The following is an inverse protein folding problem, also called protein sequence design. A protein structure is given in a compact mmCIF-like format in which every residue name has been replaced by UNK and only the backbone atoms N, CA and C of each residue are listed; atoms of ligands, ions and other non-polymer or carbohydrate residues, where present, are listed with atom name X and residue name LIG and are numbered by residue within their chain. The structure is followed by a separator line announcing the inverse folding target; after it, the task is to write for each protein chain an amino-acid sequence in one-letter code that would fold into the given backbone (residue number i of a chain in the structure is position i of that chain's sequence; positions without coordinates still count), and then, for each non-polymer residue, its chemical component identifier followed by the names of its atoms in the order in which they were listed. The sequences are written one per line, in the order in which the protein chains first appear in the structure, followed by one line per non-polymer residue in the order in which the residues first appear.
data_IF_076470109472
#
_entry.id   IF_076470109472
#
_cell.length_a   1.000
_cell.length_b   1.000
_cell.length_c   1.000
_cell.angle_alpha   90.00
_cell.angle_beta   90.00
_cell.angle_gamma   90.00
#
_symmetry.space_group_name_H-M   'P 1'
#
loop_
_entity.id
_entity.type
_entity.pdbx_description
1 polymer ?
#
# COMPACT_ATOMS: atom_id res chain seq x y z
N UNK A 1 -19.02 11.87 -86.82
CA UNK A 1 -20.58 13.04 -87.19
C UNK A 1 -20.79 12.90 -85.92
N UNK A 2 -21.00 14.38 -85.81
CA UNK A 2 -21.65 14.60 -84.61
C UNK A 2 -21.69 14.67 -82.37
N UNK A 3 -21.82 14.92 -81.60
CA UNK A 3 -21.14 16.58 -81.19
C UNK A 3 -21.01 16.90 -79.95
N UNK A 4 -19.91 17.16 -79.23
CA UNK A 4 -20.06 17.52 -77.79
C UNK A 4 -20.36 18.73 -77.77
N UNK A 5 -20.68 19.21 -76.00
CA UNK A 5 -20.23 18.54 -75.26
C UNK A 5 -21.37 19.18 -73.71
N UNK A 6 -20.90 18.94 -72.38
CA UNK A 6 -21.11 19.74 -71.19
C UNK A 6 -20.49 19.24 -70.12
N UNK A 7 -19.25 20.57 -69.43
CA UNK A 7 -18.55 20.34 -68.06
C UNK A 7 -19.69 20.28 -67.45
N UNK A 8 -19.17 19.54 -66.40
CA UNK A 8 -19.78 19.96 -64.65
C UNK A 8 -18.72 19.29 -64.12
N UNK A 9 -18.19 20.59 -63.39
CA UNK A 9 -17.23 20.44 -62.01
C UNK A 9 -18.12 20.20 -60.86
N UNK A 10 -17.23 18.82 -60.34
CA UNK A 10 -17.68 18.51 -58.91
C UNK A 10 -16.35 18.68 -58.08
N UNK A 11 -16.45 20.08 -56.91
CA UNK A 11 -15.54 19.92 -56.11
C UNK A 11 -14.96 19.10 -55.26
N UNK A 12 -13.68 18.90 -54.96
CA UNK A 12 -13.14 18.41 -53.26
C UNK A 12 -13.88 18.94 -52.33
N UNK A 13 -13.99 17.68 -51.77
CA UNK A 13 -14.40 18.60 -49.88
C UNK A 13 -13.59 16.83 -49.69
N UNK A 14 -12.08 17.57 -49.11
CA UNK A 14 -11.46 17.05 -48.10
C UNK A 14 -11.89 17.25 -46.80
N UNK A 15 -12.82 16.36 -46.30
CA UNK A 15 -13.27 16.58 -44.96
C UNK A 15 -11.56 15.49 -44.15
N UNK A 16 -11.27 16.48 -43.55
CA UNK A 16 -10.09 15.85 -42.88
C UNK A 16 -11.07 15.46 -41.12
N UNK A 17 -11.20 14.11 -41.51
CA UNK A 17 -11.76 13.38 -40.19
C UNK A 17 -11.22 13.46 -39.37
N UNK A 18 -10.84 14.15 -38.06
CA UNK A 18 -9.88 13.54 -36.60
C UNK A 18 -10.63 12.22 -36.48
N UNK A 19 -10.02 10.93 -36.14
CA UNK A 19 -10.71 10.04 -36.02
C UNK A 19 -11.06 10.19 -34.59
N UNK A 20 -12.41 10.23 -33.96
CA UNK A 20 -13.13 10.52 -33.30
C UNK A 20 -12.78 9.06 -32.44
N UNK A 21 -11.90 8.71 -31.24
CA UNK A 21 -11.90 6.98 -31.09
C UNK A 21 -13.20 7.20 -30.45
N UNK A 22 -14.20 6.19 -30.69
CA UNK A 22 -15.04 5.60 -30.03
C UNK A 22 -15.32 6.08 -28.25
N UNK A 23 -16.74 6.76 -27.72
CA UNK A 23 -16.73 6.81 -26.39
C UNK A 23 -16.54 5.52 -26.00
N UNK A 24 -17.20 4.04 -26.68
CA UNK A 24 -17.21 3.09 -26.40
C UNK A 24 -16.09 2.34 -25.80
N UNK A 25 -14.92 2.58 -26.77
CA UNK A 25 -13.53 1.88 -26.32
C UNK A 25 -13.03 2.77 -25.26
N UNK A 26 -13.14 3.86 -24.71
CA UNK A 26 -13.02 4.28 -23.46
C UNK A 26 -14.10 3.95 -22.38
N UNK A 27 -15.31 3.85 -22.38
CA UNK A 27 -16.13 3.42 -21.53
C UNK A 27 -15.64 1.42 -21.34
N UNK A 28 -15.20 1.33 -22.54
CA UNK A 28 -14.85 -0.69 -22.04
C UNK A 28 -13.56 -0.82 -21.27
N UNK A 29 -12.39 0.11 -21.41
CA UNK A 29 -11.64 0.14 -20.78
C UNK A 29 -11.63 0.50 -19.38
N UNK A 30 -12.36 1.97 -19.21
CA UNK A 30 -12.62 2.41 -17.56
C UNK A 30 -14.01 0.75 -16.92
N UNK A 31 -14.46 0.30 -17.78
CA UNK A 31 -15.31 -1.13 -17.21
C UNK A 31 -14.10 -2.22 -16.47
N UNK A 32 -13.06 -2.48 -17.24
CA UNK A 32 -12.02 -3.54 -17.43
C UNK A 32 -11.39 -3.01 -16.13
N UNK A 33 -10.50 -1.68 -15.90
CA UNK A 33 -9.55 -1.21 -14.97
C UNK A 33 -10.79 -1.48 -13.62
N UNK A 34 -12.21 -1.08 -13.13
CA UNK A 34 -13.06 -1.33 -12.26
C UNK A 34 -12.77 -2.99 -11.37
N UNK A 35 -13.26 -3.79 -12.89
CA UNK A 35 -13.02 -5.21 -12.68
C UNK A 35 -11.72 -5.59 -11.71
N UNK A 36 -10.50 -4.88 -12.07
CA UNK A 36 -9.31 -5.24 -11.15
C UNK A 36 -9.60 -4.47 -9.83
N UNK A 37 -10.28 -3.55 -9.17
CA UNK A 37 -10.45 -2.78 -8.10
C UNK A 37 -10.01 -3.92 -6.79
N UNK A 38 -9.74 -3.49 -6.39
CA UNK A 38 -9.45 -4.26 -4.29
C UNK A 38 -9.96 -3.12 -3.59
N UNK A 39 -10.36 -3.98 -2.34
CA UNK A 39 -10.90 -3.03 -0.94
C UNK A 39 -9.73 -3.79 -0.09
N UNK A 40 -9.20 -2.26 0.72
CA UNK A 40 -8.58 -3.19 1.94
C UNK A 40 -9.43 -2.06 2.90
N UNK A 41 -8.93 -2.64 4.03
CA UNK A 41 -9.78 -2.50 6.22
C UNK A 41 -8.26 -2.42 6.52
N UNK A 42 -8.39 -1.50 7.55
CA UNK A 42 -7.13 -1.78 8.60
C UNK A 42 -8.08 -1.23 9.66
N UNK A 43 -7.45 -2.70 10.69
CA UNK A 43 -7.68 -2.36 12.23
C UNK A 43 -7.22 -2.57 12.78
N UNK A 44 -7.00 -2.00 14.32
CA UNK A 44 -5.95 -1.90 15.10
C UNK A 44 -6.89 -2.19 16.42
N UNK A 45 -6.07 -2.27 17.35
CA UNK A 45 -6.32 -3.05 18.60
C UNK A 45 -5.19 -3.72 19.29
N UNK A 46 -5.31 -4.26 20.42
CA UNK A 46 -4.24 -5.32 21.06
C UNK A 46 -4.95 -6.68 21.07
N UNK A 47 -2.98 -6.90 21.76
CA UNK A 47 -3.38 -8.82 21.99
C UNK A 47 -2.64 -9.40 23.09
N UNK A 48 -3.18 -10.43 23.68
CA UNK A 48 -2.87 -11.02 25.07
C UNK A 48 -2.67 -12.34 24.33
N UNK A 49 -0.73 -12.96 24.22
CA UNK A 49 -0.11 -13.86 24.35
C UNK A 49 -0.09 -14.82 25.32
N UNK A 50 0.06 -15.64 26.53
CA UNK A 50 0.05 -16.92 26.95
C UNK A 50 1.55 -17.00 26.73
N UNK A 51 2.50 -17.70 28.13
CA UNK A 51 3.71 -18.24 28.16
C UNK A 51 4.28 -19.37 27.05
N UNK A 52 2.69 -20.34 26.40
CA UNK A 52 2.77 -21.43 25.67
C UNK A 52 2.53 -21.05 23.87
N UNK A 53 2.58 -19.66 24.00
CA UNK A 53 2.35 -18.59 22.88
C UNK A 53 1.05 -18.54 21.97
N UNK A 54 -0.05 -18.95 22.65
CA UNK A 54 -1.48 -19.14 22.09
C UNK A 54 -2.52 -18.03 22.95
N UNK A 55 -3.09 -17.68 21.95
CA UNK A 55 -3.91 -16.42 22.58
C UNK A 55 -4.99 -16.30 23.14
N UNK A 56 -4.80 -15.72 23.84
CA UNK A 56 -6.07 -15.59 25.54
C UNK A 56 -6.77 -14.55 25.53
N UNK A 57 -6.36 -13.25 24.63
CA UNK A 57 -7.50 -12.05 24.98
C UNK A 57 -7.06 -11.53 23.58
N UNK A 58 -7.96 -10.76 22.55
CA UNK A 58 -7.88 -9.92 21.69
C UNK A 58 -9.24 -8.80 22.08
N UNK A 59 -8.30 -7.70 21.67
CA UNK A 59 -9.64 -6.19 21.96
C UNK A 59 -9.20 -5.36 20.31
N UNK A 60 -10.40 -5.73 19.71
CA UNK A 60 -10.09 -4.58 18.43
C UNK A 60 -10.44 -3.23 18.86
N UNK A 61 -10.09 -2.28 18.11
CA UNK A 61 -10.29 -0.81 18.58
C UNK A 61 -11.51 -0.53 18.17
N UNK A 62 -12.65 0.69 18.71
CA UNK A 62 -13.40 1.12 18.16
C UNK A 62 -14.72 -0.32 17.32
N UNK A 63 -14.38 -1.36 17.73
CA UNK A 63 -15.31 -2.47 18.13
C UNK A 63 -16.96 -2.44 17.24
N UNK A 64 -17.53 -0.80 18.13
CA UNK A 64 -18.80 -0.76 17.75
C UNK A 64 -18.75 -0.02 16.24
N UNK A 65 -17.95 -0.07 15.30
CA UNK A 65 -17.72 1.10 14.63
C UNK A 65 -17.76 -0.22 13.08
N UNK A 66 -17.27 -1.32 13.90
CA UNK A 66 -17.44 -2.64 12.68
C UNK A 66 -18.67 -3.29 12.16
N UNK A 67 -18.72 -3.67 11.31
CA UNK A 67 -19.67 -4.88 10.95
C UNK A 67 -19.41 -6.32 11.68
N UNK A 68 -20.53 -6.71 12.09
CA UNK A 68 -20.63 -7.97 13.09
C UNK A 68 -19.70 -8.98 12.21
N UNK A 69 -19.90 -9.16 11.11
CA UNK A 69 -19.56 -10.59 9.98
C UNK A 69 -17.50 -9.97 9.83
N UNK A 70 -17.20 -8.87 9.95
CA UNK A 70 -15.52 -8.49 10.54
C UNK A 70 -15.20 -8.86 11.40
N UNK A 71 -15.74 -8.35 12.59
CA UNK A 71 -15.41 -8.86 13.61
C UNK A 71 -15.13 -10.58 13.97
N UNK A 72 -16.08 -11.04 13.77
CA UNK A 72 -16.87 -12.42 13.66
C UNK A 72 -15.31 -13.17 12.35
N UNK A 73 -14.62 -12.77 11.89
CA UNK A 73 -13.92 -13.15 10.73
C UNK A 73 -12.99 -13.18 11.31
N UNK A 74 -12.05 -11.66 12.20
CA UNK A 74 -10.97 -11.66 12.41
C UNK A 74 -10.78 -12.59 13.93
N UNK A 75 -11.79 -12.33 15.00
CA UNK A 75 -11.85 -13.33 16.47
C UNK A 75 -11.81 -14.64 15.60
N UNK A 76 -12.56 -14.79 15.09
CA UNK A 76 -12.11 -16.41 14.58
C UNK A 76 -10.89 -16.71 13.67
N UNK A 77 -10.92 -16.54 13.22
CA UNK A 77 -9.12 -16.24 12.78
C UNK A 77 -7.90 -16.17 13.71
N UNK A 78 -7.94 -15.09 14.40
CA UNK A 78 -6.87 -14.82 15.46
C UNK A 78 -7.26 -15.87 16.13
N UNK A 79 -8.02 -16.52 16.82
CA UNK A 79 -8.03 -17.73 17.88
C UNK A 79 -6.88 -18.67 18.10
N UNK A 80 -6.87 -19.33 16.39
CA UNK A 80 -6.22 -20.15 16.27
C UNK A 80 -4.54 -19.61 15.90
N UNK A 81 -4.53 -18.65 16.22
CA UNK A 81 -3.02 -18.45 16.22
C UNK A 81 -1.68 -18.46 17.20
N UNK A 82 -0.82 -19.30 17.02
CA UNK A 82 0.60 -19.52 17.80
C UNK A 82 1.61 -18.88 17.44
N UNK A 83 1.93 -18.40 18.67
CA UNK A 83 3.13 -17.44 18.54
C UNK A 83 4.73 -18.43 19.26
N UNK A 84 5.71 -17.67 18.82
CA UNK A 84 6.85 -18.19 19.37
C UNK A 84 6.83 -17.28 20.78
N UNK A 85 6.73 -18.51 21.61
CA UNK A 85 6.90 -18.10 23.35
C UNK A 85 8.01 -16.74 23.18
N UNK A 86 7.98 -15.67 24.45
CA UNK A 86 8.22 -14.59 24.69
C UNK A 86 8.89 -15.37 25.53
N UNK A 87 10.08 -14.97 25.62
CA UNK A 87 11.04 -15.69 26.53
C UNK A 87 11.77 -14.49 27.74
N UNK A 88 11.42 -14.22 29.19
CA UNK A 88 11.89 -13.56 30.09
C UNK A 88 13.02 -14.10 30.93
N UNK A 89 14.56 -14.15 31.09
CA UNK A 89 15.25 -14.83 31.87
C UNK A 89 15.29 -16.65 31.29
N UNK A 90 15.26 -16.54 30.15
CA UNK A 90 15.05 -17.88 29.42
C UNK A 90 13.51 -18.72 29.93
N UNK A 91 12.78 -18.18 30.28
CA UNK A 91 11.25 -18.59 31.01
C UNK A 91 10.02 -17.88 30.30
N UNK A 92 9.43 -18.69 29.69
CA UNK A 92 8.57 -18.20 28.81
C UNK A 92 7.32 -17.42 29.76
N UNK A 93 7.03 -16.29 28.99
CA UNK A 93 6.02 -15.45 30.03
C UNK A 93 4.96 -15.17 29.39
N UNK A 94 3.60 -14.77 29.72
CA UNK A 94 3.02 -13.75 28.83
C UNK A 94 3.22 -12.49 28.51
N UNK A 95 2.87 -12.12 27.05
CA UNK A 95 3.26 -10.99 26.51
C UNK A 95 2.14 -10.11 26.09
N UNK A 96 1.89 -8.68 26.14
CA UNK A 96 1.19 -7.98 25.64
C UNK A 96 1.68 -6.95 24.27
N UNK A 97 1.03 -6.97 22.97
CA UNK A 97 1.37 -6.29 21.96
C UNK A 97 0.30 -5.48 21.43
N UNK A 98 0.79 -4.56 20.56
CA UNK A 98 -0.60 -3.65 20.05
C UNK A 98 -1.03 -5.09 18.77
N UNK A 99 -1.88 -4.56 17.98
CA UNK A 99 -2.38 -5.01 17.27
C UNK A 99 -2.67 -4.31 16.02
N UNK A 100 -2.20 -4.73 14.40
CA UNK A 100 -3.07 -3.81 13.40
C UNK A 100 -3.19 -5.01 12.49
N UNK A 101 -4.04 -5.00 12.20
CA UNK A 101 -4.61 -5.75 10.92
C UNK A 101 -5.13 -5.56 9.56
N UNK A 102 -4.55 -5.80 8.48
CA UNK A 102 -5.17 -5.78 7.04
C UNK A 102 -5.68 -6.56 6.65
N UNK A 103 -6.89 -6.30 6.23
CA UNK A 103 -7.92 -7.28 5.63
C UNK A 103 -8.15 -6.81 3.89
N UNK A 104 -8.27 -7.45 3.05
CA UNK A 104 -8.58 -7.57 1.38
C UNK A 104 -9.47 -7.93 0.74
N UNK A 105 -10.48 -7.93 0.49
CA UNK A 105 -11.47 -7.76 -0.20
C UNK A 105 -11.74 -7.92 -1.59
N UNK A 106 -11.70 -9.19 -2.45
CA UNK A 106 -11.52 -9.34 -3.99
C UNK A 106 -12.66 -9.67 -4.16
N UNK A 107 -13.48 -8.85 -5.09
CA UNK A 107 -14.69 -9.93 -5.76
C UNK A 107 -14.08 -10.90 -6.47
N UNK A 108 -15.13 -11.97 -6.54
CA UNK A 108 -14.89 -13.30 -7.06
C UNK A 108 -15.79 -13.43 -8.51
N UNK A 109 -15.56 -14.31 -9.15
CA UNK A 109 -16.60 -14.53 -10.29
C UNK A 109 -18.33 -14.47 -10.37
N UNK A 110 -18.44 -15.26 -9.18
CA UNK A 110 -19.66 -15.12 -8.61
C UNK A 110 -20.64 -13.97 -7.94
N UNK A 111 -19.90 -12.75 -8.17
CA UNK A 111 -20.37 -11.58 -7.48
C UNK A 111 -19.83 -11.43 -5.95
N UNK A 112 -19.83 -12.11 -4.94
CA UNK A 112 -19.49 -12.40 -3.97
C UNK A 112 -17.84 -12.04 -4.15
N UNK A 113 -17.42 -11.50 -2.02
CA UNK A 113 -16.22 -10.92 -1.89
C UNK A 113 -15.62 -11.99 -1.08
N UNK A 114 -14.15 -12.44 -1.34
CA UNK A 114 -13.69 -13.21 -0.58
C UNK A 114 -12.64 -12.00 0.40
N UNK A 115 -12.86 -12.23 1.52
CA UNK A 115 -11.77 -11.26 2.89
C UNK A 115 -10.87 -12.54 2.92
N UNK A 116 -9.82 -11.63 2.75
CA UNK A 116 -8.21 -12.21 3.33
C UNK A 116 -7.75 -11.28 4.80
N UNK A 117 -7.12 -11.90 5.58
CA UNK A 117 -6.39 -11.74 6.08
C UNK A 117 -4.68 -11.05 5.56
N UNK A 118 -4.28 -10.43 4.89
CA UNK A 118 -2.85 -10.07 4.17
C UNK A 118 -1.67 -9.19 5.12
N UNK A 119 -2.18 -8.84 6.03
CA UNK A 119 -1.10 -8.89 6.92
C UNK A 119 -1.48 -8.25 8.40
N UNK A 120 -0.41 -8.91 9.23
CA UNK A 120 -0.29 -8.27 10.82
C UNK A 120 0.93 -7.73 10.58
N UNK A 121 0.81 -6.55 11.72
CA UNK A 121 2.24 -5.95 12.54
C UNK A 121 1.63 -5.86 14.23
N UNK A 122 2.39 -6.62 15.09
CA UNK A 122 2.34 -6.41 16.21
C UNK A 122 3.46 -5.15 16.96
N UNK A 123 4.10 -4.62 16.08
CA UNK A 123 5.15 -3.13 16.51
C UNK A 123 4.29 -2.15 16.35
N UNK A 124 5.00 -1.60 17.99
CA UNK A 124 4.77 -0.08 17.95
C UNK A 124 5.66 0.86 17.46
N UNK A 125 5.65 1.90 16.55
CA UNK A 125 6.95 2.89 16.04
C UNK A 125 7.29 3.96 17.17
N UNK A 126 8.42 3.80 17.57
CA UNK A 126 8.67 3.99 18.75
C UNK A 126 10.27 5.28 18.10
N UNK A 127 10.04 6.37 18.02
CA UNK A 127 11.00 7.32 16.82
C UNK A 127 12.55 7.20 17.54
N UNK A 128 12.42 6.35 19.01
CA UNK A 128 13.48 6.45 19.96
C UNK A 128 13.99 4.72 19.89
N UNK A 129 13.16 3.96 19.13
CA UNK A 129 14.09 2.64 18.92
C UNK A 129 14.89 3.09 18.63
N UNK A 130 15.99 1.81 19.19
CA UNK A 130 17.87 1.88 18.78
C UNK A 130 18.07 0.72 18.02
N UNK A 131 17.01 -0.18 18.11
CA UNK A 131 17.24 -1.32 17.83
C UNK A 131 16.66 -1.53 16.04
N UNK A 132 16.04 -1.17 15.60
CA UNK A 132 15.24 -0.41 14.77
C UNK A 132 15.90 0.85 13.45
N UNK A 133 15.63 0.62 12.35
CA UNK A 133 15.79 2.08 11.37
C UNK A 133 14.35 3.00 11.72
N UNK A 134 14.64 4.33 12.19
CA UNK A 134 13.75 5.07 12.52
C UNK A 134 13.64 6.25 11.55
N UNK A 135 12.90 7.19 11.48
CA UNK A 135 12.70 8.26 10.55
C UNK A 135 14.02 9.76 11.53
N UNK A 136 14.38 10.57 10.09
CA UNK A 136 15.42 11.64 11.04
C UNK A 136 14.74 12.47 10.26
N UNK A 137 14.64 12.89 8.67
CA UNK A 137 14.06 13.94 7.73
C UNK A 137 13.76 12.92 6.43
N UNK A 138 12.17 13.05 6.14
CA UNK A 138 11.72 12.39 4.98
C UNK A 138 11.02 13.79 4.63
N UNK A 139 11.66 14.78 3.82
CA UNK A 139 10.91 15.60 3.42
C UNK A 139 9.87 15.48 2.29
N UNK A 140 8.45 15.76 2.50
CA UNK A 140 7.07 14.90 1.87
C UNK A 140 7.46 15.29 0.13
N UNK A 141 7.51 14.71 -0.82
CA UNK A 141 7.27 14.97 -2.20
C UNK A 141 6.04 15.92 -2.60
N UNK A 142 6.46 17.11 -3.57
CA UNK A 142 5.93 17.40 -4.38
C UNK A 142 4.61 17.33 -5.09
N UNK A 143 3.64 17.56 -5.22
CA UNK A 143 2.38 16.99 -5.89
C UNK A 143 2.99 17.41 -7.61
N UNK A 144 2.82 16.11 -8.33
CA UNK A 144 3.07 16.60 -9.46
C UNK A 144 2.07 17.27 -10.30
N UNK A 145 2.30 18.61 -10.76
CA UNK A 145 1.18 19.56 -11.27
C UNK A 145 0.23 18.89 -12.59
N UNK A 146 0.51 18.03 -13.30
CA UNK A 146 -0.23 17.63 -14.35
C UNK A 146 -1.20 15.94 -13.67
N UNK A 147 -0.51 15.57 -12.85
CA UNK A 147 -1.21 14.65 -11.98
C UNK A 147 -2.85 15.68 -10.94
N UNK A 148 -1.84 16.35 -10.38
CA UNK A 148 -2.64 17.13 -9.38
C UNK A 148 -4.10 18.35 -10.64
N UNK A 149 -3.99 18.31 -11.70
CA UNK A 149 -4.84 19.25 -12.64
C UNK A 149 -5.93 18.51 -13.01
N UNK A 150 -5.96 16.52 -13.28
CA UNK A 150 -6.27 15.92 -13.70
C UNK A 150 -7.38 15.27 -12.86
N UNK A 151 -7.38 15.57 -11.19
CA UNK A 151 -8.12 14.81 -10.23
C UNK A 151 -7.23 13.17 -9.64
N UNK A 152 -5.90 13.39 -10.10
CA UNK A 152 -4.98 12.40 -10.28
C UNK A 152 -4.94 12.06 -8.41
N UNK A 153 -5.53 10.66 -8.25
CA UNK A 153 -5.14 10.18 -7.04
C UNK A 153 -4.15 8.99 -6.62
N UNK A 154 -3.23 8.96 -5.20
CA UNK A 154 -3.00 7.57 -5.48
C UNK A 154 -2.09 7.69 -4.24
N UNK A 155 -1.47 6.32 -3.76
CA UNK A 155 -0.73 5.36 -3.06
C UNK A 155 0.60 5.23 -3.72
N UNK A 156 1.64 5.67 -3.35
CA UNK A 156 3.00 5.30 -3.82
C UNK A 156 3.44 4.43 -2.34
N UNK A 157 3.71 3.02 -2.78
CA UNK A 157 4.74 2.44 -2.11
C UNK A 157 6.00 2.24 -2.43
N UNK A 158 7.25 2.58 -1.65
CA UNK A 158 8.46 3.02 -1.68
C UNK A 158 9.58 2.17 -1.08
N UNK A 159 10.17 1.46 -1.81
CA UNK A 159 11.37 0.15 -0.78
C UNK A 159 12.49 1.42 -1.22
N UNK A 160 12.94 1.54 0.52
CA UNK A 160 14.36 1.75 0.77
C UNK A 160 15.28 1.78 0.56
N UNK A 161 16.35 0.73 0.10
CA UNK A 161 17.69 0.52 0.70
C UNK A 161 18.51 1.95 1.40
N UNK A 162 18.73 1.55 2.73
CA UNK A 162 19.04 2.76 3.62
C UNK A 162 20.04 2.30 4.10
N UNK A 163 21.56 2.91 3.95
CA UNK A 163 22.71 3.03 4.27
C UNK A 163 23.55 2.79 5.72
N UNK A 164 24.59 2.36 6.01
CA UNK A 164 24.82 2.62 7.31
C UNK A 164 25.33 3.53 7.81
N UNK A 165 24.95 4.44 7.17
CA UNK A 165 25.11 6.30 7.59
C UNK A 165 23.50 6.86 7.57
N UNK A 166 22.77 6.03 7.08
CA UNK A 166 21.08 6.82 7.77
C UNK A 166 20.71 7.48 6.20
N UNK A 167 21.52 7.63 5.15
CA UNK A 167 21.16 7.92 3.88
C UNK A 167 20.78 6.65 2.79
N UNK A 168 20.06 7.21 2.05
CA UNK A 168 19.25 6.26 0.64
C UNK A 168 20.31 5.97 -0.32
N UNK A 169 20.67 4.63 -0.42
CA UNK A 169 21.52 3.94 -1.25
C UNK A 169 21.00 3.50 -2.15
N UNK A 170 20.09 3.55 -2.28
CA UNK A 170 18.71 2.96 -3.46
C UNK A 170 17.19 3.27 -2.97
N UNK A 171 16.65 3.36 -4.42
CA UNK A 171 14.97 3.35 -3.99
C UNK A 171 14.16 3.02 -5.31
N UNK A 172 13.27 2.70 -5.00
CA UNK A 172 12.09 2.04 -6.20
C UNK A 172 10.67 2.87 -5.75
N UNK A 173 9.83 2.57 -6.71
CA UNK A 173 8.70 2.42 -6.46
C UNK A 173 7.84 1.02 -6.28
N UNK A 174 7.74 0.44 -5.10
CA UNK A 174 7.56 -0.75 -5.39
C UNK A 174 6.23 -1.12 -6.53
N UNK A 175 5.26 -0.36 -6.43
CA UNK A 175 3.82 -0.38 -6.71
C UNK A 175 3.15 1.08 -6.12
N UNK A 176 2.24 1.45 -7.37
CA UNK A 176 1.41 2.66 -6.94
C UNK A 176 -0.16 2.58 -7.54
N UNK A 177 -1.04 2.80 -6.15
CA UNK A 177 -1.77 1.80 -6.30
C UNK A 177 -3.05 3.35 -6.62
N UNK A 178 -3.86 3.39 -7.12
CA UNK A 178 -4.93 4.53 -7.55
C UNK A 178 -6.15 4.34 -6.43
N UNK A 179 -6.75 5.30 -6.31
CA UNK A 179 -7.64 6.23 -5.57
C UNK A 179 -8.90 6.35 -6.71
N UNK A 180 -8.35 6.52 -7.70
CA UNK A 180 -9.51 6.64 -8.68
C UNK A 180 -9.68 5.69 -10.04
N UNK A 181 -10.95 6.03 -10.97
CA UNK A 181 -10.49 5.19 -11.71
C UNK A 181 -10.75 5.80 -13.29
N UNK A 182 -9.53 5.77 -13.80
CA UNK A 182 -9.47 6.39 -15.66
C UNK A 182 -8.92 5.29 -16.60
N UNK A 183 -9.26 5.24 -17.56
CA UNK A 183 -8.38 4.75 -18.76
C UNK A 183 -7.13 4.02 -18.10
N UNK A 184 -6.58 2.78 -18.94
CA UNK A 184 -5.14 2.43 -18.11
C UNK A 184 -4.10 3.10 -18.66
N UNK A 185 -3.91 3.43 -19.80
CA UNK A 185 -3.08 4.72 -20.40
C UNK A 185 -3.11 5.92 -19.37
N UNK A 186 -4.01 6.44 -19.09
CA UNK A 186 -3.53 7.62 -18.54
C UNK A 186 -3.23 7.47 -16.39
N UNK A 187 -3.95 6.14 -16.07
CA UNK A 187 -3.09 5.64 -15.08
C UNK A 187 -1.87 5.01 -15.00
N UNK A 188 -1.52 4.59 -16.17
CA UNK A 188 -0.01 4.40 -16.30
C UNK A 188 0.49 5.10 -16.33
N UNK A 189 0.14 6.62 -16.64
CA UNK A 189 0.72 7.77 -17.07
C UNK A 189 0.91 8.67 -15.67
N UNK A 190 -0.04 9.01 -14.79
CA UNK A 190 -0.20 9.30 -13.54
C UNK A 190 0.62 8.18 -12.54
N UNK A 191 0.83 6.77 -12.14
CA UNK A 191 1.57 6.33 -11.70
C UNK A 191 2.90 6.33 -12.32
N UNK A 192 3.31 6.44 -13.22
CA UNK A 192 4.87 7.25 -13.53
C UNK A 192 4.95 8.37 -13.06
N UNK A 193 4.26 9.39 -13.08
CA UNK A 193 4.25 10.45 -12.34
C UNK A 193 4.61 10.93 -10.89
N UNK A 194 3.59 10.11 -10.27
CA UNK A 194 3.45 9.38 -8.98
C UNK A 194 4.68 9.27 -8.41
N UNK A 195 5.02 8.37 -9.33
CA UNK A 195 6.46 7.35 -8.81
C UNK A 195 7.74 8.48 -8.50
N UNK A 196 7.97 8.85 -9.77
CA UNK A 196 9.23 9.33 -10.04
C UNK A 196 9.33 10.97 -8.91
N UNK A 197 8.07 11.87 -8.54
CA UNK A 197 7.95 12.55 -7.45
C UNK A 197 8.60 11.76 -5.93
N UNK A 198 7.57 10.75 -5.90
CA UNK A 198 8.33 10.11 -4.23
C UNK A 198 9.66 9.86 -4.51
N UNK A 199 10.26 8.96 -5.77
CA UNK A 199 11.54 8.42 -5.75
C UNK A 199 12.44 9.49 -5.70
N UNK A 200 12.22 10.88 -6.28
CA UNK A 200 12.82 12.41 -6.76
C UNK A 200 13.46 12.81 -5.15
N UNK A 201 12.06 12.85 -4.37
CA UNK A 201 11.73 13.35 -2.74
C UNK A 201 12.95 12.15 -1.66
N UNK A 202 12.57 11.00 -2.53
CA UNK A 202 12.99 9.74 -1.16
C UNK A 202 14.48 10.28 -1.46
N UNK A 203 15.10 10.14 -2.53
CA UNK A 203 16.72 10.04 -2.50
C UNK A 203 17.13 11.53 -1.63
N UNK A 204 16.42 12.03 -1.05
CA UNK A 204 16.90 12.99 0.01
C UNK A 204 16.72 13.12 1.14
N UNK A 205 15.89 11.67 1.85
CA UNK A 205 15.63 11.45 2.95
C UNK A 205 16.48 11.02 3.76
N UNK A 206 16.78 11.04 4.89
CA UNK A 206 17.29 10.60 6.03
C UNK A 206 16.65 9.81 7.33
N UNK A 207 17.50 8.89 7.35
CA UNK A 207 17.03 7.65 8.53
C UNK A 207 17.92 7.88 10.08
N UNK A 208 17.85 6.80 11.27
CA UNK A 208 18.49 6.71 12.11
C UNK A 208 18.62 4.85 11.39
N UNK A 209 19.74 4.57 11.81
CA UNK A 209 20.10 3.20 11.96
C UNK A 209 20.03 2.73 12.84
N UNK A 210 19.72 1.57 12.78
CA UNK A 210 20.44 0.38 14.44
C UNK A 210 21.24 0.37 14.78
N UNK A 211 21.91 1.08 16.65
CA UNK A 211 23.04 0.56 16.75
C UNK A 211 22.87 -0.44 17.91
N UNK A 212 21.60 -1.17 18.20
CA UNK A 212 21.67 -2.50 19.08
C UNK A 212 20.66 -3.48 18.68
N UNK A 213 20.38 -5.08 18.82
CA UNK A 213 19.85 -5.99 18.42
C UNK A 213 20.93 -6.53 17.20
N UNK A 214 20.24 -7.76 16.35
CA UNK A 214 21.31 -8.81 15.43
C UNK A 214 21.29 -7.74 14.15
N UNK A 215 20.54 -6.62 13.81
CA UNK A 215 20.28 -5.52 12.88
C UNK A 215 21.21 -3.93 12.64
N UNK A 216 21.82 -4.35 13.93
CA UNK A 216 22.55 -3.28 14.00
C UNK A 216 24.08 -3.45 13.14
N UNK A 217 24.40 -4.67 12.97
CA UNK A 217 25.60 -4.87 12.17
C UNK A 217 24.85 -5.06 10.79
N UNK A 218 24.13 -4.62 10.01
CA UNK A 218 24.25 -5.06 8.69
C UNK A 218 24.91 -3.49 7.92
N UNK A 219 24.87 -3.90 6.81
CA UNK A 219 25.15 -3.01 5.60
C UNK A 219 24.67 -1.79 5.70
N UNK A 220 23.18 -2.30 5.11
CA UNK A 220 21.80 -1.86 4.92
C UNK A 220 20.60 -2.52 5.53
N UNK A 221 19.21 -1.62 5.36
CA UNK A 221 18.77 -2.12 5.76
C UNK A 221 17.67 -1.69 4.60
N UNK A 222 16.07 -2.42 4.53
CA UNK A 222 15.12 -2.22 3.61
C UNK A 222 14.33 -2.09 4.42
N UNK A 223 13.56 -0.67 4.11
CA UNK A 223 12.73 -0.18 4.62
C UNK A 223 11.50 0.56 4.02
N UNK A 224 9.77 0.07 4.19
CA UNK A 224 8.79 0.56 3.10
C UNK A 224 8.20 1.79 3.67
N UNK A 225 7.81 2.96 2.59
CA UNK A 225 7.34 3.91 3.17
C UNK A 225 6.53 4.21 2.08
N UNK A 226 5.25 4.41 2.66
CA UNK A 226 4.25 5.06 2.00
C UNK A 226 3.87 6.38 2.16
N UNK A 227 3.89 6.76 0.47
CA UNK A 227 3.46 8.21 0.03
C UNK A 227 1.91 8.64 -0.25
N UNK A 228 1.12 9.12 -0.12
CA UNK A 228 -0.34 9.25 0.06
C UNK A 228 -0.58 10.55 -0.95
N UNK A 229 -1.07 10.63 -2.17
CA UNK A 229 -1.25 12.10 -3.03
C UNK A 229 -2.49 11.64 -2.61
N UNK A 230 -3.00 12.42 -2.16
CA UNK A 230 -4.82 12.76 -1.81
C UNK A 230 -5.29 14.76 -2.84
N UNK A 231 -6.63 14.82 -2.41
CA UNK A 231 -7.16 16.42 -2.86
C UNK A 231 -7.69 16.45 -1.95
N UNK A 232 -8.60 15.93 -1.61
CA UNK A 232 -9.59 16.33 -0.22
C UNK A 232 -8.51 16.18 1.00
N UNK A 233 -8.73 17.51 1.48
CA UNK A 233 -8.13 18.09 2.50
C UNK A 233 -8.27 17.05 4.10
N UNK A 234 -7.61 16.19 4.00
CA UNK A 234 -7.11 15.24 5.14
C UNK A 234 -5.63 15.30 5.53
N UNK A 235 -4.71 16.32 4.53
CA UNK A 235 -3.31 16.33 4.97
C UNK A 235 -3.87 17.63 5.69
N UNK A 236 -3.80 17.48 7.49
CA UNK A 236 -3.05 18.83 8.13
C UNK A 236 -1.78 18.86 8.07
N UNK A 237 -1.42 20.16 7.48
CA UNK A 237 -0.18 20.66 7.18
C UNK A 237 0.46 20.61 8.75
N UNK A 238 0.16 20.18 9.69
CA UNK A 238 0.61 19.65 11.45
C UNK A 238 0.40 18.21 11.46
N UNK A 239 0.61 17.51 10.80
CA UNK A 239 0.77 15.91 11.39
C UNK A 239 -0.76 15.10 11.63
N UNK A 240 -1.66 16.09 11.56
CA UNK A 240 -3.11 15.81 12.17
C UNK A 240 -3.91 15.31 10.46
N UNK A 241 -3.09 14.21 10.12
CA UNK A 241 -4.03 13.43 9.14
C UNK A 241 -5.95 13.42 9.53
N UNK A 242 -6.82 13.56 9.29
CA UNK A 242 -7.57 12.90 9.56
C UNK A 242 -8.00 11.79 9.33
N UNK A 243 -7.95 10.30 10.44
CA UNK A 243 -7.07 9.36 10.39
C UNK A 243 -8.81 8.91 9.30
N UNK A 244 -8.21 8.33 8.33
CA UNK A 244 -9.37 7.48 7.42
C UNK A 244 -10.46 7.06 8.94
N UNK A 245 -11.66 7.23 7.96
CA UNK A 245 -12.75 6.44 9.14
C UNK A 245 -12.35 5.00 9.73
N UNK A 246 -11.77 4.97 10.61
CA UNK A 246 -11.69 3.60 11.43
C UNK A 246 -12.73 2.45 10.84
N UNK A 247 -12.52 0.89 9.99
CA UNK A 247 -13.37 0.04 10.47
C UNK A 247 -14.06 0.32 8.30
N UNK A 248 -13.61 1.08 8.01
CA UNK A 248 -14.08 1.67 6.49
C UNK A 248 -13.49 0.95 5.61
N UNK A 249 -14.06 -0.15 4.52
CA UNK A 249 -13.20 0.22 3.50
C UNK A 249 -12.63 0.83 2.50
N UNK A 250 -11.97 1.09 1.68
CA UNK A 250 -10.88 1.36 0.44
C UNK A 250 -10.73 0.81 -0.45
N UNK A 251 -11.41 1.23 -1.38
CA UNK A 251 -11.22 1.13 -2.67
C UNK A 251 -10.04 1.47 -3.35
N UNK A 252 -9.48 0.49 -4.02
CA UNK A 252 -8.00 1.07 -4.80
C UNK A 252 -8.24 0.35 -6.37
N UNK A 253 -7.14 0.94 -7.20
CA UNK A 253 -7.40 0.15 -8.45
C UNK A 253 -5.45 -0.34 -8.22
N UNK A 254 -4.87 -1.32 -8.03
CA UNK A 254 -3.37 -2.30 -7.80
C UNK A 254 -2.77 -1.57 -9.24
N UNK A 255 -1.77 -0.79 -9.09
CA UNK A 255 -0.55 -1.15 -9.94
C UNK A 255 0.54 -2.07 -10.31
N UNK A 256 0.90 -2.52 -10.91
CA UNK A 256 1.91 -3.43 -11.47
C UNK A 256 2.93 -3.53 -10.49
N UNK A 257 3.49 -4.51 -9.65
CA UNK A 257 4.38 -4.62 -8.22
C UNK A 257 5.68 -4.50 -9.34
N UNK A 258 6.79 -3.60 -8.78
CA UNK A 258 7.90 -3.72 -9.08
C UNK A 258 8.98 -4.49 -8.32
N UNK A 259 9.96 -5.35 -8.75
CA UNK A 259 10.85 -5.79 -8.06
C UNK A 259 12.19 -4.85 -6.93
N UNK A 260 12.38 -5.09 -6.41
CA UNK A 260 14.06 -4.23 -5.72
C UNK A 260 15.29 -4.72 -6.43
N UNK A 261 15.90 -4.61 -7.23
CA UNK A 261 16.69 -5.20 -7.83
C UNK A 261 18.19 -5.59 -6.52
N UNK A 262 17.70 -5.70 -5.44
CA UNK A 262 18.59 -6.04 -4.12
C UNK A 262 18.02 -6.69 -3.25
N UNK A 263 16.99 -7.21 -3.64
CA UNK A 263 16.10 -8.44 -2.55
C UNK A 263 15.60 -9.41 -3.05
N UNK A 264 15.63 -9.85 -2.51
CA UNK A 264 13.87 -11.36 -3.33
C UNK A 264 12.79 -10.85 -2.65
N UNK A 265 11.54 -10.95 -2.82
CA UNK A 265 10.47 -10.89 -2.63
C UNK A 265 10.13 -11.76 -1.85
N UNK A 266 9.52 -12.06 -0.72
CA UNK A 266 8.32 -12.64 -0.30
C UNK A 266 7.18 -12.28 -0.85
N UNK A 267 5.91 -13.42 -1.31
CA UNK A 267 4.85 -13.52 -1.38
C UNK A 267 3.59 -12.96 -0.39
N UNK A 268 4.21 -13.82 0.95
CA UNK A 268 3.43 -13.02 1.50
C UNK A 268 3.12 -11.75 2.59
N UNK A 269 4.70 -11.22 2.28
CA UNK A 269 5.01 -9.79 2.69
C UNK A 269 4.68 -8.52 1.76
N UNK A 270 4.58 -9.07 0.07
CA UNK A 270 4.02 -8.49 -0.50
C UNK A 270 2.67 -8.27 -1.14
N UNK A 271 1.41 -9.39 -0.25
CA UNK A 271 0.52 -9.06 -0.44
C UNK A 271 -0.31 -8.13 0.71
N UNK A 272 1.08 -7.98 2.00
CA UNK A 272 0.52 -7.45 3.31
C UNK A 272 1.02 -5.76 3.27
N UNK A 273 1.15 -5.71 2.05
CA UNK A 273 1.75 -3.98 2.03
C UNK A 273 1.09 -2.97 1.21
N UNK A 274 0.03 -3.67 0.47
CA UNK A 274 -0.87 -2.52 -0.71
C UNK A 274 -1.28 -1.60 -0.02
N UNK A 275 -1.14 -1.18 1.12
CA UNK A 275 -2.14 -0.01 1.63
C UNK A 275 -1.45 0.77 3.51
N UNK A 276 -0.17 0.32 3.21
CA UNK A 276 0.48 1.07 4.95
C UNK A 276 -0.03 2.44 5.25
N UNK A 277 -0.23 3.00 6.36
CA UNK A 277 -0.36 4.18 6.42
C UNK A 277 0.61 4.85 6.48
N UNK A 278 -0.04 6.38 5.35
CA UNK A 278 1.30 7.51 5.67
C UNK A 278 2.13 7.85 6.98
N UNK A 279 2.89 8.32 6.27
CA UNK A 279 4.31 8.74 7.67
C UNK A 279 4.96 7.90 8.61
N UNK A 280 4.42 6.06 7.89
CA UNK A 280 5.21 5.13 8.61
C UNK A 280 6.71 4.71 8.14
N UNK A 281 7.58 4.42 9.04
CA UNK A 281 8.88 3.67 8.13
C UNK A 281 8.72 2.51 8.62
N UNK A 282 8.23 1.09 8.00
CA UNK A 282 8.35 0.05 7.69
C UNK A 282 9.46 -1.06 7.23
N UNK A 283 10.16 -1.98 8.45
CA UNK A 283 11.03 -2.54 8.22
C UNK A 283 10.73 -3.97 7.51
N UNK A 284 11.55 -3.69 6.16
CA UNK A 284 11.01 -4.85 5.19
C UNK A 284 12.04 -5.86 5.89
N UNK A 285 13.55 -5.77 5.56
CA UNK A 285 14.10 -6.75 6.07
C UNK A 285 14.40 -6.64 7.82
N UNK A 286 14.66 -8.07 8.54
CA UNK A 286 15.21 -7.65 9.58
C UNK A 286 14.53 -8.57 10.41
N UNK A 287 14.97 -8.72 11.74
CA UNK A 287 14.57 -9.75 12.85
C UNK A 287 13.05 -9.30 12.91
N UNK A 288 11.77 -10.23 12.72
CA UNK A 288 9.97 -9.98 13.55
C UNK A 288 10.55 -9.30 15.08
N UNK A 289 10.30 -7.93 14.92
CA UNK A 289 10.62 -7.88 16.36
C UNK A 289 8.62 -7.34 16.79
N UNK A 290 8.62 -7.98 18.40
CA UNK A 290 7.51 -7.87 18.66
C UNK A 290 6.81 -9.18 18.80
N UNK A 291 5.75 -9.69 18.64
CA UNK A 291 5.08 -10.69 18.46
C UNK A 291 5.51 -11.90 17.66
N UNK A 292 6.26 -12.90 17.45
CA UNK A 292 6.29 -13.98 16.41
C UNK A 292 4.92 -14.69 15.99
N UNK A 293 4.16 -14.45 14.92
CA UNK A 293 3.17 -15.62 14.64
C UNK A 293 3.86 -16.41 13.87
N UNK A 294 3.58 -17.87 14.27
CA UNK A 294 3.85 -19.10 13.73
C UNK A 294 3.35 -19.31 13.02
N UNK A 295 1.90 -19.39 13.15
CA UNK A 295 0.73 -20.04 12.21
C UNK A 295 0.96 -18.62 10.64
N UNK A 296 0.75 -19.26 9.68
CA UNK A 296 0.41 -18.46 8.30
C UNK A 296 -0.83 -17.97 8.22
N UNK A 297 -0.92 -16.32 7.86
CA UNK A 297 -2.13 -15.56 7.87
C UNK A 297 -2.98 -16.32 6.28
N UNK A 298 -2.36 -16.77 5.34
CA UNK A 298 -3.24 -17.54 4.37
C UNK A 298 -3.68 -18.92 4.68
N UNK A 299 -4.83 -19.03 5.09
CA UNK A 299 -5.75 -20.01 4.29
C UNK A 299 -6.47 -19.41 3.10
N UNK A 300 -6.12 -20.58 2.36
CA UNK A 300 -6.95 -20.58 1.04
C UNK A 300 -8.26 -20.39 0.78
#
# INVERSE_FOLDING_TARGET
MMRSPLFLALALAFAAGAPLLPDDAVAQNARAVRATAEMSMVLSGSIEVAADGSVRTLVLDQRAMLAPGIVSFVEGAIRGWQFEPTLQDGKPVAAHAPLRVRLRGKEQEDGNYQISMTSVDFSEYDPKATDSVTRKSLPPPRYPEDVYRIGGQGDVLLLVKVARDGTVADVIAEQVNMTMVAPERIMAKMRDQLAKASISSARKWTFVPPTTGEDSTRDFWTVRVPVNFALNGNTGSNGNAQPERYGRWRVFIPGPRQDAPWRKPDAAEQAGSDLLPADGVYMVDGTQRGLRLLTPLAQR
#
